data_IF_695993267760
#
_entry.id   IF_695993267760
#
_cell.length_a   1.000
_cell.length_b   1.000
_cell.length_c   1.000
_cell.angle_alpha   90.00
_cell.angle_beta   90.00
_cell.angle_gamma   90.00
#
_symmetry.space_group_name_H-M   'P 1'
#
loop_
_entity.id
_entity.type
_entity.pdbx_description
1 polymer ?
#
# COMPACT_ATOMS: atom_id res chain seq x y z
N UNK A 1 -8.44 -9.52 -21.33
CA UNK A 1 -8.96 -8.00 -22.24
C UNK A 1 -8.97 -6.57 -21.49
N UNK A 2 -9.43 -6.04 -22.31
CA UNK A 2 -8.97 -4.15 -21.26
C UNK A 2 -9.79 -4.16 -20.32
N UNK A 3 -11.05 -4.92 -20.87
CA UNK A 3 -12.30 -4.34 -19.28
C UNK A 3 -11.41 -4.99 -18.40
N UNK A 4 -10.20 -6.48 -18.28
CA UNK A 4 -10.18 -7.06 -16.82
C UNK A 4 -9.27 -6.46 -16.06
N UNK A 5 -7.91 -5.59 -17.20
CA UNK A 5 -7.03 -4.79 -17.01
C UNK A 5 -7.68 -3.05 -15.68
N UNK A 6 -8.90 -2.76 -16.27
CA UNK A 6 -9.17 -1.98 -15.87
C UNK A 6 -9.81 -1.84 -14.50
N UNK A 7 -10.35 -3.14 -14.37
CA UNK A 7 -11.07 -3.83 -13.21
C UNK A 7 -10.25 -3.84 -11.88
N UNK A 8 -8.70 -4.43 -12.47
CA UNK A 8 -7.23 -4.87 -11.54
C UNK A 8 -6.94 -3.26 -10.92
N UNK A 9 -6.97 -2.55 -11.96
CA UNK A 9 -6.47 -0.95 -11.72
C UNK A 9 -7.68 -0.29 -10.79
N UNK A 10 -8.68 -0.40 -11.05
CA UNK A 10 -9.66 0.44 -9.92
C UNK A 10 -9.21 -0.52 -8.98
N UNK A 11 -9.32 -1.53 -8.52
CA UNK A 11 -9.15 -2.40 -7.57
C UNK A 11 -8.05 -1.48 -6.57
N UNK A 12 -6.56 -1.54 -7.31
CA UNK A 12 -5.50 -0.86 -6.72
C UNK A 12 -5.46 0.96 -6.46
N UNK A 13 -6.28 1.14 -7.31
CA UNK A 13 -6.78 2.54 -7.31
C UNK A 13 -7.25 3.06 -5.51
N UNK A 14 -8.32 2.13 -4.79
CA UNK A 14 -8.99 2.09 -3.89
C UNK A 14 -8.61 2.19 -2.48
N UNK A 15 -6.94 1.82 -2.56
CA UNK A 15 -6.20 1.49 -1.62
C UNK A 15 -4.94 2.56 -1.42
N UNK A 16 -4.29 2.87 -0.31
CA UNK A 16 -3.49 4.07 0.07
C UNK A 16 -2.69 4.28 -0.82
N UNK A 17 -2.50 5.23 -1.50
CA UNK A 17 -1.21 5.17 -2.64
C UNK A 17 -0.08 5.00 -1.84
N UNK A 18 0.59 5.42 -0.57
CA UNK A 18 1.55 5.55 0.28
C UNK A 18 1.87 3.79 0.33
N UNK A 19 1.00 3.24 0.46
CA UNK A 19 1.14 1.66 0.60
C UNK A 19 1.34 0.75 -0.68
N UNK A 20 0.86 1.36 -1.39
CA UNK A 20 0.48 0.34 -2.63
C UNK A 20 1.94 1.34 -3.66
N UNK A 21 2.64 1.89 -3.67
CA UNK A 21 3.94 2.75 -3.92
C UNK A 21 5.29 2.17 -3.30
N UNK A 22 4.90 1.80 -1.72
CA UNK A 22 5.82 1.27 -0.80
C UNK A 22 5.58 -0.03 -0.82
N UNK A 23 5.16 -0.89 -1.02
CA UNK A 23 5.28 -2.13 -1.74
C UNK A 23 5.42 -2.48 -2.81
N UNK A 24 5.23 -1.91 -3.64
CA UNK A 24 6.03 -1.79 -5.00
C UNK A 24 7.50 -1.84 -5.08
N UNK A 25 8.15 -0.66 -3.83
CA UNK A 25 9.31 -0.56 -4.04
C UNK A 25 10.06 -1.60 -3.06
N UNK A 26 9.39 -2.04 -2.11
CA UNK A 26 9.86 -3.02 -1.46
C UNK A 26 9.93 -4.61 -1.88
N UNK A 27 8.95 -4.73 -3.12
CA UNK A 27 9.04 -6.23 -3.51
C UNK A 27 9.97 -5.74 -4.89
N UNK A 28 10.61 -4.87 -5.64
CA UNK A 28 11.56 -4.31 -6.29
C UNK A 28 12.52 -4.62 -5.79
N UNK A 29 13.35 -4.07 -4.45
CA UNK A 29 14.19 -4.28 -3.41
C UNK A 29 14.68 -6.09 -3.41
N UNK A 30 13.42 -6.72 -2.53
CA UNK A 30 13.54 -8.32 -2.62
C UNK A 30 13.72 -9.07 -3.65
N UNK A 31 13.72 -8.57 -5.04
CA UNK A 31 13.79 -9.52 -6.22
C UNK A 31 15.42 -9.30 -6.72
N UNK A 32 15.94 -8.30 -6.53
CA UNK A 32 16.90 -8.35 -6.45
C UNK A 32 18.36 -8.55 -5.35
N UNK A 33 17.85 -8.87 -3.99
CA UNK A 33 18.35 -9.17 -2.83
C UNK A 33 18.63 -10.19 -2.29
N UNK A 34 19.36 -10.49 -1.23
CA UNK A 34 18.89 -11.88 -0.22
C UNK A 34 17.73 -11.52 0.72
N UNK A 35 16.94 -12.52 1.11
CA UNK A 35 15.73 -12.59 2.29
C UNK A 35 16.36 -11.84 3.40
N UNK A 36 17.69 -11.76 3.75
CA UNK A 36 17.91 -11.06 4.98
C UNK A 36 17.87 -9.90 5.12
N UNK A 37 18.37 -9.28 3.86
CA UNK A 37 18.57 -7.63 3.29
C UNK A 37 16.99 -7.14 2.99
N UNK A 38 15.97 -7.69 2.16
CA UNK A 38 14.74 -7.55 2.21
C UNK A 38 14.47 -7.16 3.52
N UNK A 39 14.82 -8.18 4.61
CA UNK A 39 13.73 -8.02 6.18
C UNK A 39 14.50 -6.86 6.66
N UNK A 40 15.77 -6.15 6.17
CA UNK A 40 15.79 -4.99 7.21
C UNK A 40 15.26 -4.24 6.49
N UNK A 41 15.02 -4.02 4.93
CA UNK A 41 14.73 -3.00 4.09
C UNK A 41 13.28 -2.87 4.32
N UNK A 42 12.41 -3.78 4.42
CA UNK A 42 10.92 -3.53 4.69
C UNK A 42 11.03 -3.34 6.21
N UNK A 43 11.68 -3.36 6.89
CA UNK A 43 11.99 -2.90 8.36
C UNK A 43 12.04 -1.08 8.78
N UNK A 44 12.77 -0.93 7.66
CA UNK A 44 13.51 0.67 8.11
C UNK A 44 12.40 1.45 6.96
N UNK A 45 11.78 0.58 5.91
CA UNK A 45 10.54 1.26 5.54
C UNK A 45 9.16 1.49 6.13
N UNK A 46 8.76 0.29 7.14
CA UNK A 46 7.82 0.44 7.46
C UNK A 46 8.03 1.67 8.27
N UNK A 47 9.42 1.66 9.44
CA UNK A 47 9.41 2.71 10.43
C UNK A 47 9.48 4.35 9.81
N UNK A 48 9.36 4.24 8.66
CA UNK A 48 9.77 5.56 8.11
C UNK A 48 7.96 6.18 7.86
N UNK A 49 7.23 5.25 7.03
CA UNK A 49 5.49 4.81 6.28
C UNK A 49 4.79 4.72 7.18
N UNK A 50 4.71 3.89 8.64
CA UNK A 50 3.81 3.78 9.16
C UNK A 50 3.40 4.95 10.45
N UNK A 51 3.84 6.44 9.90
CA UNK A 51 3.32 7.44 10.87
C UNK A 51 2.43 8.13 9.39
N UNK A 52 2.08 7.52 8.46
CA UNK A 52 1.33 8.26 7.40
C UNK A 52 -0.21 7.94 7.66
N UNK A 53 -0.77 9.08 7.98
CA UNK A 53 -2.48 9.64 7.98
C UNK A 53 -3.29 8.58 7.38
N UNK A 54 -2.68 7.80 6.24
CA UNK A 54 -3.37 6.59 5.31
C UNK A 54 -3.73 5.33 6.50
N UNK A 55 -2.42 5.32 6.75
CA UNK A 55 -3.00 3.81 7.90
C UNK A 55 -4.03 4.36 9.12
N UNK A 56 -4.11 5.37 9.67
CA UNK A 56 -5.26 6.15 10.63
C UNK A 56 -6.59 5.78 9.68
N UNK A 57 -6.68 6.55 8.62
CA UNK A 57 -8.09 6.31 8.29
C UNK A 57 -8.52 4.65 7.95
N UNK A 58 -7.09 4.43 7.61
CA UNK A 58 -7.83 2.53 6.88
C UNK A 58 -7.92 2.02 7.81
N UNK A 59 -7.67 2.22 8.97
CA UNK A 59 -7.99 1.34 10.31
C UNK A 59 -8.96 1.85 10.92
N UNK A 60 -9.51 3.38 10.93
CA UNK A 60 -10.91 3.54 11.23
C UNK A 60 -11.78 2.90 10.29
N UNK A 61 -11.93 2.97 8.82
CA UNK A 61 -12.67 2.43 7.82
C UNK A 61 -12.96 0.83 8.45
N UNK A 62 -11.62 -0.21 8.95
CA UNK A 62 -12.14 -1.25 9.32
C UNK A 62 -12.64 -1.56 10.58
N UNK A 63 -12.86 -0.66 11.14
CA UNK A 63 -13.68 -0.91 12.22
C UNK A 63 -15.32 -0.45 12.24
N UNK A 64 -15.31 0.81 11.29
CA UNK A 64 -16.62 1.23 10.90
C UNK A 64 -17.31 -0.18 9.70
N UNK A 65 -16.46 -0.98 9.38
CA UNK A 65 -17.02 -1.62 8.33
C UNK A 65 -17.23 -1.29 7.12
N UNK A 66 -16.58 0.24 6.32
CA UNK A 66 -16.80 0.98 5.87
C UNK A 66 -15.74 0.67 4.55
N UNK A 67 -15.99 0.32 3.41
CA UNK A 67 -15.37 -0.32 2.43
C UNK A 67 -14.28 0.57 1.99
N UNK A 68 -13.13 0.28 2.03
CA UNK A 68 -12.35 1.27 1.37
C UNK A 68 -12.00 2.21 0.42
N UNK A 69 -12.98 2.14 -0.44
CA UNK A 69 -13.63 2.54 -1.79
C UNK A 69 -14.51 3.93 -1.20
N UNK A 70 -14.60 4.08 -0.04
CA UNK A 70 -15.36 5.48 0.44
C UNK A 70 -14.31 6.29 1.27
N UNK A 71 -13.32 5.86 1.46
CA UNK A 71 -12.17 6.06 1.87
C UNK A 71 -11.16 7.16 1.47
N UNK A 72 -10.91 8.82 1.64
CA UNK A 72 -10.39 9.75 1.17
C UNK A 72 -8.89 9.53 1.60
N UNK A 73 -8.31 9.22 0.23
CA UNK A 73 -6.32 9.29 0.57
C UNK A 73 -5.91 10.76 -0.30
N UNK A 74 -4.84 10.98 0.25
CA UNK A 74 -4.32 11.98 -0.36
C UNK A 74 -3.47 11.52 -1.57
N UNK A 75 -3.78 12.33 -2.19
CA UNK A 75 -2.79 12.27 -3.73
C UNK A 75 -1.47 12.09 -3.27
N UNK A 76 -0.12 11.71 -3.45
CA UNK A 76 1.41 11.37 -3.46
C UNK A 76 2.06 12.78 -4.15
#
# INVERSE_FOLDING_TARGET
TLSAALEVAKGIAEKSPVAVQGTKIVMNYARDHSVADGLVQIAEWNAAQLQSEDLMKSAQAAMMKQPLSDVEFEDL
#
